data_IF_962835224701
#
_entry.id   IF_962835224701
#
_cell.length_a   1.000
_cell.length_b   1.000
_cell.length_c   1.000
_cell.angle_alpha   90.00
_cell.angle_beta   90.00
_cell.angle_gamma   90.00
#
_symmetry.space_group_name_H-M   'P 1'
#
loop_
_entity.id
_entity.type
_entity.pdbx_description
1 polymer ?
#
# COMPACT_ATOMS: atom_id res chain seq x y z
N UNK A 1 -7.71 11.50 -10.86
CA UNK A 1 -6.93 11.39 -9.71
C UNK A 1 -5.90 10.31 -9.88
N UNK A 2 -4.87 10.99 -11.39
CA UNK A 2 -4.03 10.46 -11.68
C UNK A 2 -2.90 9.76 -10.78
N UNK A 3 -2.41 10.78 -9.99
CA UNK A 3 -1.28 10.97 -8.71
C UNK A 3 -1.85 10.07 -7.91
N UNK A 4 -3.19 9.78 -7.51
CA UNK A 4 -3.49 8.46 -6.68
C UNK A 4 -3.21 6.84 -7.50
N UNK A 5 -3.60 6.88 -8.74
CA UNK A 5 -2.91 5.60 -9.51
C UNK A 5 -1.97 5.61 -9.54
N UNK A 6 -1.27 6.34 -9.80
CA UNK A 6 0.18 6.42 -9.62
C UNK A 6 0.75 5.88 -8.90
N UNK A 7 0.36 6.33 -7.47
CA UNK A 7 0.42 6.06 -6.28
C UNK A 7 0.93 4.36 -5.75
N UNK A 8 -0.43 3.90 -6.39
CA UNK A 8 -0.87 2.89 -6.11
C UNK A 8 0.41 1.71 -6.73
N UNK A 9 0.13 2.14 -8.10
CA UNK A 9 1.07 1.59 -9.08
C UNK A 9 2.60 1.32 -9.32
N UNK A 10 2.64 2.45 -8.44
CA UNK A 10 4.15 2.48 -7.80
C UNK A 10 4.57 1.71 -6.64
N UNK A 11 3.74 1.66 -6.17
CA UNK A 11 3.98 0.45 -5.01
C UNK A 11 3.51 -0.86 -5.02
N UNK A 12 3.07 -1.35 -6.10
CA UNK A 12 3.13 -3.01 -6.56
C UNK A 12 4.49 -2.71 -7.36
N UNK A 13 4.56 -1.85 -8.28
CA UNK A 13 5.84 -2.08 -9.14
C UNK A 13 6.68 -2.31 -7.85
N UNK A 14 7.17 -1.90 -6.64
CA UNK A 14 8.35 -1.64 -5.92
C UNK A 14 7.88 -3.16 -5.27
N UNK A 15 6.59 -3.76 -4.53
CA UNK A 15 6.19 -4.90 -3.75
C UNK A 15 7.27 -5.56 -5.23
N UNK A 16 7.08 -6.04 -6.27
CA UNK A 16 7.40 -7.05 -7.09
C UNK A 16 9.29 -6.64 -7.02
N UNK A 17 9.73 -5.52 -7.04
CA UNK A 17 11.35 -5.74 -6.86
C UNK A 17 11.54 -6.21 -5.83
N UNK A 18 10.44 -5.65 -4.42
CA UNK A 18 11.40 -6.43 -3.17
C UNK A 18 11.12 -7.89 -2.95
N UNK A 19 10.28 -8.17 -3.69
CA UNK A 19 10.09 -9.76 -4.17
C UNK A 19 11.64 -10.25 -4.62
N UNK A 20 11.86 -9.76 -5.60
CA UNK A 20 12.97 -10.29 -6.83
C UNK A 20 14.68 -10.31 -5.99
N UNK A 21 14.11 -8.86 -4.80
CA UNK A 21 15.70 -8.90 -4.04
C UNK A 21 15.24 -10.32 -3.17
N UNK A 22 14.32 -10.23 -2.29
CA UNK A 22 14.37 -11.57 -1.55
C UNK A 22 14.71 -12.65 -1.99
N UNK A 23 14.50 -13.09 -3.06
CA UNK A 23 14.30 -14.22 -3.68
C UNK A 23 15.70 -14.36 -3.41
N UNK A 24 16.45 -13.36 -4.51
CA UNK A 24 17.79 -13.04 -4.57
C UNK A 24 18.75 -13.58 -3.75
N UNK A 25 18.21 -13.23 -2.51
CA UNK A 25 19.01 -12.92 -0.38
C UNK A 25 18.71 -14.06 0.05
N UNK A 26 17.91 -15.34 -0.31
CA UNK A 26 17.86 -16.34 -0.08
C UNK A 26 16.44 -16.14 1.45
N UNK A 27 16.14 -15.16 1.00
CA UNK A 27 14.78 -14.52 2.35
C UNK A 27 12.96 -15.54 1.72
N UNK A 28 13.12 -16.36 0.55
CA UNK A 28 11.79 -16.55 0.31
C UNK A 28 11.24 -17.69 1.36
N UNK A 29 11.64 -17.99 2.22
CA UNK A 29 11.54 -18.82 3.38
C UNK A 29 11.53 -18.69 4.47
N UNK A 30 12.11 -16.85 4.39
CA UNK A 30 12.27 -16.16 6.18
C UNK A 30 10.84 -16.40 6.40
N UNK A 31 10.49 -16.03 7.62
CA UNK A 31 8.83 -15.90 8.76
C UNK A 31 8.46 -14.34 8.58
N UNK A 32 9.50 -13.68 8.89
CA UNK A 32 9.67 -12.13 8.89
C UNK A 32 9.02 -11.59 7.58
N UNK A 33 9.77 -11.86 7.16
CA UNK A 33 9.67 -11.73 5.02
C UNK A 33 8.28 -12.05 4.89
N UNK A 34 8.30 -13.24 5.25
CA UNK A 34 6.43 -13.62 4.39
C UNK A 34 5.77 -12.80 5.28
N UNK A 35 5.64 -13.07 6.23
CA UNK A 35 4.87 -12.16 6.93
C UNK A 35 4.23 -10.88 6.80
N UNK A 36 5.70 -9.86 6.75
CA UNK A 36 5.61 -8.80 6.15
C UNK A 36 5.25 -8.33 5.11
N UNK A 37 5.40 -9.10 3.91
CA UNK A 37 5.16 -8.94 2.38
C UNK A 37 3.62 -9.41 2.25
N UNK A 38 3.22 -9.96 2.70
CA UNK A 38 1.99 -10.60 2.85
C UNK A 38 1.14 -9.44 3.59
N UNK A 39 1.51 -8.92 4.39
CA UNK A 39 0.90 -7.18 4.94
C UNK A 39 1.17 -6.49 3.82
N UNK A 40 2.26 -6.22 3.03
CA UNK A 40 2.19 -5.44 2.22
C UNK A 40 0.93 -5.71 1.09
N UNK A 41 0.92 -6.95 0.49
CA UNK A 41 0.01 -7.54 -0.71
C UNK A 41 -1.24 -6.92 -0.26
N UNK A 42 -1.93 -7.25 1.41
CA UNK A 42 -2.90 -6.88 1.55
C UNK A 42 -3.43 -5.66 1.28
N UNK A 43 -2.08 -4.35 1.86
CA UNK A 43 -2.43 -3.14 1.73
C UNK A 43 -2.69 -2.68 0.48
N UNK A 44 -1.76 -3.67 -0.91
CA UNK A 44 -2.08 -2.95 -1.52
C UNK A 44 -2.89 -3.32 -2.19
N UNK A 45 -3.98 -4.27 -2.22
CA UNK A 45 -5.57 -4.59 -2.21
C UNK A 45 -5.50 -3.62 -1.76
N UNK A 46 -6.56 -3.16 -0.95
CA UNK A 46 -7.05 -2.20 -0.09
C UNK A 46 -6.53 -0.84 -0.76
N UNK A 47 -5.49 -0.26 -1.18
CA UNK A 47 -5.25 0.55 -2.02
C UNK A 47 -6.09 0.71 -3.41
N UNK A 48 -5.61 -0.35 -4.23
CA UNK A 48 -6.50 -0.63 -5.54
C UNK A 48 -7.98 -0.36 -5.28
N UNK A 49 -8.54 -0.71 -4.13
CA UNK A 49 -10.27 -1.07 -4.06
C UNK A 49 -10.40 0.42 -4.01
N UNK A 50 -10.37 1.10 -2.93
CA UNK A 50 -9.66 2.98 -2.58
C UNK A 50 -9.58 3.38 -3.57
N UNK A 51 -9.03 3.54 -5.08
CA UNK A 51 -8.59 3.94 -6.27
C UNK A 51 -10.09 4.11 -6.70
N UNK A 52 -10.67 2.46 -6.84
CA UNK A 52 -11.55 2.30 -8.00
C UNK A 52 -12.88 3.25 -6.99
N UNK A 53 -12.87 3.57 -5.88
CA UNK A 53 -14.15 4.04 -4.84
C UNK A 53 -14.32 5.71 -4.94
N UNK A 54 -12.59 6.22 -5.16
CA UNK A 54 -12.59 7.15 -5.39
C UNK A 54 -12.89 8.03 -6.91
N UNK A 55 -12.13 6.68 -7.67
CA UNK A 55 -12.26 6.88 -9.22
C UNK A 55 -14.02 7.00 -9.21
N UNK A 56 -14.60 6.35 -8.95
CA UNK A 56 -16.15 5.82 -8.81
C UNK A 56 -16.95 7.13 -8.33
N UNK A 57 -16.91 7.46 -7.44
CA UNK A 57 -17.30 8.96 -6.29
C UNK A 57 -16.78 9.93 -6.49
N UNK A 58 -15.20 10.08 -6.95
CA UNK A 58 -14.49 11.41 -6.86
C UNK A 58 -14.46 11.81 -5.29
N UNK A 59 -14.07 12.87 -4.82
CA UNK A 59 -13.24 13.34 -3.60
C UNK A 59 -14.75 13.82 -3.15
N UNK A 60 -15.84 13.88 -3.56
CA UNK A 60 -17.29 14.88 -2.09
C UNK A 60 -18.04 12.97 -2.75
N UNK A 61 -18.92 13.08 -1.78
CA UNK A 61 -20.08 12.28 -1.78
C UNK A 61 -21.22 13.20 -1.34
N UNK A 62 -22.25 12.89 -1.80
CA UNK A 62 -23.54 13.10 -1.09
C UNK A 62 -24.18 12.47 -0.08
N UNK A 63 -24.72 12.69 1.04
CA UNK A 63 -25.61 12.11 1.76
C UNK A 63 -27.12 13.04 2.68
N UNK A 64 -28.01 11.94 2.64
CA UNK A 64 -29.06 12.57 3.35
C UNK A 64 -28.95 12.63 4.53
N UNK A 65 -29.09 13.07 5.91
CA UNK A 65 -28.99 12.78 6.83
C UNK A 65 -30.61 13.35 7.53
N UNK A 66 -30.92 14.29 6.68
CA UNK A 66 -32.46 14.47 7.13
C UNK A 66 -33.42 14.29 5.85
N UNK A 67 -34.21 13.91 6.16
CA UNK A 67 -35.33 13.38 5.02
C UNK A 67 -35.45 14.86 4.08
N UNK A 68 -35.16 15.01 2.85
CA UNK A 68 -35.19 15.54 1.60
C UNK A 68 -33.42 16.63 1.86
N UNK A 69 -32.88 16.63 2.58
CA UNK A 69 -32.07 17.45 2.51
C UNK A 69 -30.66 16.79 2.61
N UNK A 70 -29.95 16.97 1.77
CA UNK A 70 -28.27 16.54 1.40
C UNK A 70 -27.58 17.27 1.59
N UNK A 71 -26.22 16.81 2.30
CA UNK A 71 -25.02 17.16 2.57
C UNK A 71 -23.75 16.84 1.60
N UNK A 72 -23.35 17.87 1.15
CA UNK A 72 -22.27 16.58 0.80
C UNK A 72 -21.05 16.74 1.59
N UNK A 73 -20.14 15.58 1.64
CA UNK A 73 -19.24 15.10 2.56
C UNK A 73 -17.50 14.77 1.64
N UNK A 74 -17.37 14.83 2.62
CA UNK A 74 -15.46 14.22 1.51
C UNK A 74 -15.75 12.93 1.71
N UNK A 75 -15.49 12.56 0.42
CA UNK A 75 -15.12 10.76 0.61
C UNK A 75 -14.45 9.96 1.45
N UNK A 76 -15.07 9.01 2.46
CA UNK A 76 -14.11 8.33 3.27
C UNK A 76 -12.94 7.99 2.61
N UNK A 77 -13.21 7.65 1.46
CA UNK A 77 -11.74 6.33 0.80
C UNK A 77 -10.79 7.28 0.33
N UNK A 78 -10.71 8.85 0.24
CA UNK A 78 -9.94 9.39 0.31
C UNK A 78 -9.18 9.13 1.73
N UNK A 79 -9.37 9.84 2.60
CA UNK A 79 -9.24 9.48 4.16
C UNK A 79 -8.33 8.29 4.77
N UNK A 80 -9.27 7.03 3.98
CA UNK A 80 -8.43 5.66 4.18
C UNK A 80 -7.46 5.68 3.41
N UNK A 81 -7.46 6.12 2.34
CA UNK A 81 -6.55 5.76 1.22
C UNK A 81 -5.14 6.45 1.52
N UNK A 82 -5.39 7.58 2.32
CA UNK A 82 -3.83 7.91 3.07
C UNK A 82 -3.30 7.40 3.96
N UNK A 83 -4.38 7.30 4.96
CA UNK A 83 -4.09 5.99 5.92
C UNK A 83 -3.26 4.98 5.75
N UNK A 84 -3.92 4.28 4.72
CA UNK A 84 -3.11 3.20 4.02
C UNK A 84 -1.69 3.53 3.32
N UNK A 85 -1.75 4.19 2.82
CA UNK A 85 -0.50 4.65 2.19
C UNK A 85 0.74 4.54 2.54
N UNK A 86 0.01 5.69 4.00
CA UNK A 86 1.17 5.86 5.22
C UNK A 86 1.51 4.57 5.94
N UNK A 87 0.44 3.51 6.16
CA UNK A 87 0.66 2.35 6.61
C UNK A 87 1.73 1.20 5.94
N UNK A 88 1.30 1.66 4.41
CA UNK A 88 1.78 0.72 3.60
C UNK A 88 3.67 0.96 3.38
N UNK A 89 3.86 2.72 3.53
CA UNK A 89 5.08 3.16 3.54
C UNK A 89 6.35 1.97 4.46
N UNK A 90 5.33 2.08 5.78
CA UNK A 90 6.05 1.79 6.70
C UNK A 90 6.20 0.32 6.57
N UNK A 91 5.41 -0.59 5.93
CA UNK A 91 5.76 -2.03 5.81
C UNK A 91 6.48 -1.86 5.27
N UNK A 92 6.76 -1.00 3.92
CA UNK A 92 8.27 -0.77 2.96
C UNK A 92 9.54 -0.86 3.18
N UNK A 93 9.01 0.00 4.54
CA UNK A 93 10.56 0.11 5.35
C UNK A 93 10.86 -0.84 6.08
N UNK A 94 10.28 -1.52 6.67
CA UNK A 94 10.40 -2.74 7.17
C UNK A 94 10.94 -3.49 6.70
N UNK A 95 10.68 -3.63 5.32
CA UNK A 95 10.38 -5.36 4.04
C UNK A 95 12.06 -4.38 3.70
N UNK A 96 12.38 -3.25 3.56
CA UNK A 96 13.76 -3.25 2.90
C UNK A 96 14.62 -3.27 4.43
N UNK A 97 14.49 -3.35 5.96
CA UNK A 97 15.64 -3.55 6.60
C UNK A 97 15.52 -4.86 6.34
N UNK A 98 14.55 -5.39 6.29
CA UNK A 98 14.94 -7.10 6.59
C UNK A 98 15.76 -7.43 5.46
N UNK A 99 15.57 -6.73 4.66
CA UNK A 99 16.87 -7.16 3.45
C UNK A 99 18.15 -6.50 3.68
N UNK A 100 17.88 -5.67 4.06
CA UNK A 100 19.36 -5.12 4.67
C UNK A 100 20.27 -5.92 5.75
N UNK A 101 19.36 -6.57 6.04
CA UNK A 101 20.02 -7.82 7.09
C UNK A 101 20.73 -9.00 6.96
N UNK A 102 19.89 -9.16 5.80
CA UNK A 102 20.58 -10.34 4.95
C UNK A 102 21.97 -10.21 4.33
N UNK A 103 22.22 -8.93 4.19
CA UNK A 103 23.45 -8.21 3.23
C UNK A 103 24.67 -7.91 3.78
N UNK A 104 24.82 -8.55 5.00
CA UNK A 104 26.22 -8.02 5.99
C UNK A 104 27.13 -9.63 5.47
N UNK A 105 26.99 -10.34 5.15
CA UNK A 105 27.81 -11.44 4.68
C UNK A 105 28.08 -10.80 2.88
N UNK A 106 27.63 -10.21 2.40
CA UNK A 106 27.71 -10.21 0.90
C UNK A 106 28.52 -8.67 0.68
N UNK A 107 27.95 -7.59 1.73
CA UNK A 107 28.70 -6.27 1.70
C UNK A 107 30.36 -7.02 2.24
N UNK A 108 30.41 -7.57 2.63
CA UNK A 108 32.09 -7.85 3.13
C UNK A 108 32.81 -9.15 2.31
N UNK A 109 31.94 -9.05 1.35
CA UNK A 109 32.95 -9.89 0.29
C UNK A 109 33.36 -8.89 -0.88
#
# INVERSE_FOLDING_TARGET
MARIKKDAATLRRKANEILKDAERLGLGDNFMFQTTFKRYQTQLKILEDLEKAIEEYGATVTKEYVKGRENLVSNPAITEFNRTSTAANGTVATLINILKSAKPAEAEA
#
